data_IF_970710904494
#
_entry.id   IF_970710904494
#
_cell.length_a   1.000
_cell.length_b   1.000
_cell.length_c   1.000
_cell.angle_alpha   90.00
_cell.angle_beta   90.00
_cell.angle_gamma   90.00
#
_symmetry.space_group_name_H-M   'P 1'
#
loop_
_entity.id
_entity.type
_entity.pdbx_description
1 polymer ?
#
# COMPACT_ATOMS: atom_id res chain seq x y z
N UNK A 1 -0.94 24.33 12.51
CA UNK A 1 -1.84 23.06 12.23
C UNK A 1 -1.58 22.08 11.13
N UNK A 2 -1.23 21.32 11.78
CA UNK A 2 -1.29 20.15 10.46
C UNK A 2 -2.55 20.04 9.88
N UNK A 3 -2.56 19.81 8.26
CA UNK A 3 -3.57 19.66 7.30
C UNK A 3 -3.05 18.22 7.04
N UNK A 4 -3.03 17.23 7.99
CA UNK A 4 -3.13 15.94 7.39
C UNK A 4 -4.83 15.49 6.57
N UNK A 5 -4.60 15.07 5.54
CA UNK A 5 -5.30 14.80 4.32
C UNK A 5 -5.85 13.63 4.03
N UNK A 6 -6.89 12.95 3.77
CA UNK A 6 -7.49 11.76 3.72
C UNK A 6 -7.31 11.31 2.12
N UNK A 7 -7.17 10.16 2.10
CA UNK A 7 -7.09 9.63 0.90
C UNK A 7 -7.89 8.31 0.59
N UNK A 8 -8.72 8.75 -0.35
CA UNK A 8 -9.74 7.15 0.01
C UNK A 8 -9.00 6.42 -1.01
N UNK A 9 -9.40 5.09 -0.96
CA UNK A 9 -8.09 4.14 -1.81
C UNK A 9 -8.92 2.45 -2.58
N UNK A 10 -8.57 1.87 -3.01
CA UNK A 10 -8.57 0.73 -3.18
C UNK A 10 -8.33 -0.54 -2.71
N UNK A 11 -7.37 -0.59 -1.77
CA UNK A 11 -6.58 -1.19 -1.24
C UNK A 11 -7.21 -2.06 0.39
N UNK A 12 -7.29 -3.46 -0.15
CA UNK A 12 -8.33 -4.14 0.56
C UNK A 12 -7.32 -5.12 1.17
N UNK A 13 -6.87 -5.34 1.06
CA UNK A 13 -5.84 -6.86 1.35
C UNK A 13 -4.80 -5.88 2.06
N UNK A 14 -4.80 -6.07 3.86
CA UNK A 14 -3.77 -5.57 4.73
C UNK A 14 -2.40 -6.34 4.77
N UNK A 15 -2.67 -7.63 4.23
CA UNK A 15 -1.32 -7.95 4.15
C UNK A 15 -0.30 -7.88 3.08
N UNK A 16 -0.91 -7.85 2.35
CA UNK A 16 -0.52 -7.49 0.83
C UNK A 16 0.17 -5.67 0.53
N UNK A 17 -0.93 -4.93 1.22
CA UNK A 17 -0.79 -3.64 1.40
C UNK A 17 0.80 -3.53 2.68
N UNK A 18 0.86 -4.24 3.26
CA UNK A 18 2.31 -4.34 4.32
C UNK A 18 3.12 -4.47 3.27
N UNK A 19 3.35 -5.59 2.69
CA UNK A 19 4.06 -6.08 2.29
C UNK A 19 4.71 -5.12 1.15
N UNK A 20 3.76 -4.69 0.46
CA UNK A 20 4.15 -3.63 -0.48
C UNK A 20 4.86 -2.35 -0.15
N UNK A 21 4.34 -1.99 0.73
CA UNK A 21 4.86 -0.64 1.86
C UNK A 21 6.58 -1.05 2.46
N UNK A 22 6.66 -2.33 2.97
CA UNK A 22 8.28 -3.03 3.13
C UNK A 22 8.81 -2.96 1.93
N UNK A 23 8.69 -3.37 0.75
CA UNK A 23 9.20 -3.32 -0.46
C UNK A 23 9.69 -2.23 -0.98
N UNK A 24 9.06 -1.02 -0.49
CA UNK A 24 8.85 0.49 -1.31
C UNK A 24 10.26 0.83 -0.43
N UNK A 25 10.79 0.26 0.64
CA UNK A 25 11.77 0.59 1.46
C UNK A 25 10.84 1.46 3.24
N UNK A 26 9.26 1.01 3.76
CA UNK A 26 8.74 1.97 4.60
C UNK A 26 9.26 1.13 5.77
N UNK A 27 9.20 1.30 6.89
CA UNK A 27 9.02 0.93 7.86
C UNK A 27 7.27 0.43 8.74
N UNK A 28 6.92 -0.41 9.84
CA UNK A 28 6.08 -0.39 9.71
C UNK A 28 5.57 -0.28 10.84
N UNK A 29 4.91 0.66 12.05
CA UNK A 29 4.79 0.89 12.84
C UNK A 29 3.31 0.53 13.28
N UNK A 30 2.96 -0.74 13.88
CA UNK A 30 1.40 -1.20 14.62
C UNK A 30 1.19 -0.66 15.48
N UNK A 31 -0.60 -0.31 15.42
CA UNK A 31 -0.95 1.19 16.67
C UNK A 31 -1.62 0.17 16.97
N UNK A 32 -1.71 0.08 18.44
CA UNK A 32 -2.79 -0.53 19.28
C UNK A 32 -3.84 0.18 19.36
N UNK A 33 -4.68 -0.30 18.82
CA UNK A 33 -5.95 0.48 18.46
C UNK A 33 -6.81 0.37 19.68
N UNK A 34 -6.59 -0.52 20.51
CA UNK A 34 -7.04 -1.10 22.34
C UNK A 34 -6.48 0.27 22.83
N UNK A 35 -5.29 1.45 22.68
CA UNK A 35 -5.03 2.01 23.53
C UNK A 35 -5.85 3.28 23.04
N UNK A 36 -6.12 3.13 21.48
CA UNK A 36 -6.42 4.59 21.37
C UNK A 36 -7.95 4.94 21.36
N UNK A 37 -8.20 5.56 22.35
CA UNK A 37 -9.82 5.81 22.31
C UNK A 37 -10.33 7.02 21.18
N UNK A 38 -9.67 7.09 20.26
CA UNK A 38 -10.20 8.35 18.90
C UNK A 38 -10.39 6.97 17.76
N UNK A 39 -11.56 7.40 17.53
CA UNK A 39 -12.07 6.55 15.84
C UNK A 39 -11.11 6.69 14.79
N UNK A 40 -10.34 8.08 14.85
CA UNK A 40 -9.71 8.41 13.71
C UNK A 40 -8.31 8.16 13.79
N UNK A 41 -7.79 7.21 14.52
CA UNK A 41 -6.30 6.98 14.15
C UNK A 41 -6.17 5.87 13.56
N UNK A 42 -4.92 5.68 12.22
CA UNK A 42 -4.44 4.82 11.97
C UNK A 42 -4.20 3.37 12.86
N UNK A 43 -4.61 2.75 11.83
CA UNK A 43 -4.71 1.03 12.61
C UNK A 43 -3.19 1.14 12.72
N UNK A 44 -2.02 1.41 11.69
CA UNK A 44 -0.40 1.34 11.62
C UNK A 44 -0.26 2.80 10.65
N UNK A 45 1.12 3.12 10.79
CA UNK A 45 1.71 4.25 10.02
C UNK A 45 2.76 3.15 9.31
N UNK A 46 3.20 3.59 7.88
CA UNK A 46 4.62 3.22 7.09
C UNK A 46 5.25 5.05 7.43
N UNK A 47 6.50 4.54 7.38
CA UNK A 47 7.28 5.92 7.75
C UNK A 47 8.55 5.18 6.64
N UNK A 48 9.05 6.64 6.11
CA UNK A 48 10.35 6.61 5.50
C UNK A 48 10.98 7.58 5.16
N UNK A 49 11.88 8.10 6.21
CA UNK A 49 12.58 9.13 5.97
C UNK A 49 11.79 10.01 7.07
N UNK A 50 11.10 11.22 5.95
CA UNK A 50 9.97 12.09 6.49
C UNK A 50 8.86 12.02 6.14
N UNK A 51 8.15 11.15 5.34
CA UNK A 51 6.90 10.54 5.07
C UNK A 51 6.30 9.68 5.98
N UNK A 52 5.39 9.76 6.36
CA UNK A 52 4.60 8.90 7.68
C UNK A 52 3.24 9.22 6.86
N UNK A 53 3.10 8.09 6.74
CA UNK A 53 1.93 7.59 5.89
C UNK A 53 0.90 6.98 7.36
N UNK A 54 -0.58 7.05 7.65
CA UNK A 54 -1.27 6.21 8.58
C UNK A 54 -2.29 5.87 7.63
N UNK A 55 -2.17 4.45 7.27
CA UNK A 55 -3.51 3.17 7.03
C UNK A 55 -4.97 3.13 8.04
N UNK A 56 -5.94 3.53 7.65
CA UNK A 56 -6.92 3.01 8.56
C UNK A 56 -8.06 2.21 7.11
N UNK A 57 -8.84 1.30 8.27
CA UNK A 57 -9.64 0.54 7.18
C UNK A 57 -11.13 1.14 7.38
N UNK A 58 -11.47 1.46 6.47
CA UNK A 58 -12.79 2.43 6.53
C UNK A 58 -14.16 1.37 7.14
N UNK A 59 -13.97 0.50 8.14
CA UNK A 59 -15.19 0.12 8.51
C UNK A 59 -16.14 -1.31 8.30
N UNK A 60 -15.88 -0.61 6.74
CA UNK A 60 -16.78 -1.56 5.71
C UNK A 60 -16.22 -3.05 5.57
N UNK A 61 -17.53 -4.10 5.06
CA UNK A 61 -16.43 -5.15 4.83
C UNK A 61 -17.27 -5.72 3.17
N UNK A 62 -16.24 -5.71 2.35
CA UNK A 62 -14.93 -5.70 2.84
C UNK A 62 -14.03 -3.98 3.06
N UNK A 63 -13.11 -4.50 4.11
CA UNK A 63 -12.47 -2.67 4.58
C UNK A 63 -12.09 -2.20 2.97
N UNK A 64 -11.59 -1.15 3.05
CA UNK A 64 -10.64 -0.49 1.92
C UNK A 64 -10.04 0.63 2.81
N UNK A 65 -9.03 0.45 2.95
CA UNK A 65 -7.74 1.60 3.25
C UNK A 65 -8.03 2.37 3.01
N UNK A 66 -7.68 3.59 3.71
CA UNK A 66 -7.83 4.86 3.74
C UNK A 66 -6.44 5.37 3.88
N UNK A 67 -5.73 5.95 3.33
CA UNK A 67 -3.91 6.79 3.78
C UNK A 67 -4.82 8.06 4.08
N UNK A 68 -3.79 8.55 5.54
CA UNK A 68 -4.06 9.90 6.49
C UNK A 68 -2.50 10.11 6.55
N UNK A 69 -2.36 11.63 5.71
CA UNK A 69 -0.57 11.83 5.88
C UNK A 69 -0.72 13.37 5.79
N UNK A 70 0.13 14.02 5.69
CA UNK A 70 0.55 15.72 5.88
C UNK A 70 1.17 15.89 4.72
N UNK A 71 0.57 15.95 3.59
CA UNK A 71 1.32 15.40 2.28
C UNK A 71 1.81 16.90 2.24
N UNK A 72 1.64 17.81 2.91
CA UNK A 72 2.32 19.58 2.52
C UNK A 72 3.83 19.05 3.34
N UNK A 73 4.34 18.39 4.23
CA UNK A 73 5.23 18.03 5.26
C UNK A 73 5.45 17.19 4.12
N UNK A 74 5.22 16.31 3.28
CA UNK A 74 6.07 15.22 2.01
C UNK A 74 6.52 16.02 1.21
N UNK A 75 8.17 16.30 1.00
CA UNK A 75 8.97 16.71 0.16
C UNK A 75 8.51 15.99 -1.58
N UNK A 76 7.93 14.61 -1.50
CA UNK A 76 7.83 14.03 -2.44
C UNK A 76 6.04 14.61 -2.98
N UNK A 77 5.90 14.61 -4.28
CA UNK A 77 5.01 14.69 -5.34
C UNK A 77 3.26 13.67 -4.49
N UNK A 78 2.64 13.80 -3.85
CA UNK A 78 1.72 13.42 -3.19
C UNK A 78 1.29 12.23 -4.42
N UNK A 79 0.74 12.83 -5.66
CA UNK A 79 0.56 11.65 -6.56
C UNK A 79 1.52 10.16 -7.07
N UNK A 80 3.03 10.40 -6.62
CA UNK A 80 4.07 9.96 -7.00
C UNK A 80 4.55 8.53 -6.46
N UNK A 81 4.49 9.05 -4.77
CA UNK A 81 4.10 8.33 -3.52
C UNK A 81 2.82 7.42 -3.60
N UNK A 82 1.44 7.84 -4.09
CA UNK A 82 0.38 7.02 -4.29
C UNK A 82 0.71 6.37 -5.03
N UNK A 83 0.62 6.56 -6.65
CA UNK A 83 1.36 5.80 -7.14
C UNK A 83 1.97 4.39 -7.18
N UNK A 84 3.60 5.04 -6.14
CA UNK A 84 4.57 3.55 -6.29
C UNK A 84 3.93 2.94 -5.46
N UNK A 85 2.84 3.43 -4.31
CA UNK A 85 1.95 2.18 -3.46
C UNK A 85 0.88 1.45 -4.09
N UNK A 86 0.61 1.31 -4.88
CA UNK A 86 -0.31 1.16 -5.83
C UNK A 86 0.09 0.34 -6.61
N UNK A 87 1.13 0.35 -7.50
CA UNK A 87 2.02 -0.05 -8.07
C UNK A 87 2.40 -1.60 -7.42
N UNK A 88 3.45 -1.22 -6.47
CA UNK A 88 4.04 -2.44 -5.41
C UNK A 88 2.67 -3.12 -5.23
N UNK A 89 1.67 -2.62 -4.52
CA UNK A 89 0.80 -3.44 -4.11
C UNK A 89 -0.04 -4.64 -4.88
N UNK A 90 -0.38 -3.91 -6.50
CA UNK A 90 -0.40 -4.20 -7.16
C UNK A 90 -0.21 -5.79 -7.98
N UNK A 91 1.55 -5.07 -7.81
CA UNK A 91 2.33 -6.66 -8.25
C UNK A 91 1.97 -7.56 -7.63
N UNK A 92 1.97 -7.14 -5.63
CA UNK A 92 1.98 -8.23 -5.03
C UNK A 92 1.02 -9.14 -5.04
N UNK A 93 -0.03 -8.30 -4.76
CA UNK A 93 -1.31 -9.10 -5.16
C UNK A 93 -1.76 -9.97 -6.31
N UNK A 94 -1.11 -9.58 -7.19
CA UNK A 94 -1.12 -10.68 -8.76
C UNK A 94 0.00 -11.89 -8.59
N UNK A 95 1.13 -11.46 -7.53
CA UNK A 95 2.15 -12.82 -7.46
C UNK A 95 1.60 -13.57 -6.51
N UNK A 96 0.63 -13.29 -5.30
CA UNK A 96 0.09 -13.81 -4.52
C UNK A 96 -0.75 -14.58 -5.13
N UNK A 97 -1.42 -14.47 -6.11
CA UNK A 97 -2.69 -14.72 -6.42
C UNK A 97 -2.29 -15.97 -7.47
N UNK A 98 -1.11 -15.66 -8.35
CA UNK A 98 -0.37 -16.76 -9.24
C UNK A 98 0.03 -17.51 -8.40
N UNK A 99 0.70 -17.72 -7.27
CA UNK A 99 1.36 -18.29 -6.41
C UNK A 99 0.42 -19.59 -5.97
N UNK A 100 -0.70 -18.99 -5.04
CA UNK A 100 -1.79 -19.86 -4.95
C UNK A 100 -2.40 -20.45 -6.17
N UNK A 101 -2.31 -20.57 -7.39
CA UNK A 101 -2.90 -20.62 -8.85
C UNK A 101 -2.02 -21.61 -9.45
N UNK A 102 -0.64 -21.90 -8.90
CA UNK A 102 0.55 -22.86 -9.18
C UNK A 102 0.95 -21.71 -10.47
N UNK A 103 1.12 -20.72 -10.17
CA UNK A 103 2.11 -19.73 -11.28
C UNK A 103 3.04 -19.13 -10.96
N UNK A 104 4.49 -19.28 -11.91
CA UNK A 104 5.60 -18.56 -11.70
C UNK A 104 5.80 -17.53 -12.36
N UNK A 105 6.32 -16.28 -12.16
CA UNK A 105 6.52 -14.98 -12.42
C UNK A 105 8.35 -15.27 -13.58
N UNK A 106 7.42 -15.83 -15.05
CA UNK A 106 8.45 -15.21 -15.88
C UNK A 106 9.28 -13.70 -16.06
N UNK A 107 8.45 -12.97 -15.94
CA UNK A 107 9.09 -11.62 -16.65
C UNK A 107 8.12 -10.48 -15.83
N UNK A 108 8.93 -9.28 -15.26
CA UNK A 108 8.07 -8.48 -15.15
C UNK A 108 9.01 -7.26 -15.36
N UNK A 109 8.47 -6.56 -16.28
CA UNK A 109 9.04 -5.40 -16.76
C UNK A 109 8.23 -4.24 -17.25
N UNK A 110 8.51 -2.66 -16.97
CA UNK A 110 7.86 -1.61 -17.38
C UNK A 110 8.28 -1.29 -19.32
N UNK A 111 6.97 -1.33 -19.75
CA UNK A 111 6.82 -1.06 -21.13
C UNK A 111 6.94 0.47 -21.22
N UNK A 112 7.08 0.94 -22.89
CA UNK A 112 7.51 2.00 -23.47
C UNK A 112 6.81 3.00 -22.59
N UNK A 113 5.19 2.35 -22.78
CA UNK A 113 4.06 3.71 -22.22
C UNK A 113 3.54 3.67 -20.45
N UNK A 114 5.14 3.22 -19.94
CA UNK A 114 4.80 2.91 -18.92
C UNK A 114 3.54 1.70 -17.78
N UNK A 115 3.61 1.28 -18.48
CA UNK A 115 2.61 0.14 -18.26
C UNK A 115 3.50 -0.88 -17.72
N UNK A 116 2.95 -1.92 -16.54
CA UNK A 116 3.66 -3.30 -15.85
C UNK A 116 3.49 -4.15 -16.84
N UNK A 117 3.94 -4.43 -17.36
CA UNK A 117 3.36 -6.22 -18.02
C UNK A 117 4.47 -7.25 -17.31
N UNK A 118 3.38 -8.41 -16.89
CA UNK A 118 4.00 -9.68 -16.25
C UNK A 118 3.00 -10.96 -17.25
N UNK A 119 4.25 -11.75 -17.20
CA UNK A 119 4.22 -13.07 -17.99
C UNK A 119 4.51 -13.97 -17.08
N UNK A 120 3.00 -14.52 -16.86
CA UNK A 120 3.16 -15.81 -15.97
C UNK A 120 2.90 -17.33 -16.46
N UNK A 121 3.82 -18.00 -15.80
CA UNK A 121 3.96 -20.00 -16.50
C UNK A 121 3.22 -20.42 -15.38
N UNK A 122 2.45 -21.60 -15.89
CA UNK A 122 1.89 -22.15 -15.19
C UNK A 122 2.93 -23.80 -14.63
N UNK A 123 2.99 -23.48 -13.43
CA UNK A 123 4.08 -24.77 -13.33
C UNK A 123 3.17 -25.90 -12.46
N UNK A 124 3.11 -27.38 -13.42
CA UNK A 124 2.68 -28.48 -13.15
C UNK A 124 3.68 -29.43 -12.81
#
# INVERSE_FOLDING_TARGET
MSHVTKVKTNLKDGAILRKALKKLGYHIEEYDLTQSRSAKAPEFVARKGKVSIGFKGSGENPSVYEMLADWEAVREKREDVIHAIYQVYSQEKIMDLARVKGYSLMKNSMNQKGQIEMVLRKVG
#
